data_IF_130077225578
#
_entry.id   IF_130077225578
#
_cell.length_a   1.000
_cell.length_b   1.000
_cell.length_c   1.000
_cell.angle_alpha   90.00
_cell.angle_beta   90.00
_cell.angle_gamma   90.00
#
_symmetry.space_group_name_H-M   'P 1'
#
loop_
_entity.id
_entity.type
_entity.pdbx_description
1 polymer ?
#
# COMPACT_ATOMS: atom_id res chain seq x y z
N UNK A 1 -32.96 72.60 -0.83
CA UNK A 1 -31.29 72.55 -1.70
C UNK A 1 -31.24 70.85 -1.06
N UNK A 2 -31.76 69.72 -1.70
CA UNK A 2 -31.53 68.53 -1.36
C UNK A 2 -30.76 67.49 -1.78
N UNK A 3 -29.80 67.16 -1.38
CA UNK A 3 -28.28 66.20 -1.47
C UNK A 3 -28.35 65.20 -0.44
N UNK A 4 -28.82 63.94 -0.03
CA UNK A 4 -28.34 62.54 -0.53
C UNK A 4 -27.26 62.03 -0.28
N UNK A 5 -26.91 61.13 0.50
CA UNK A 5 -26.15 59.88 0.01
C UNK A 5 -24.41 60.10 0.09
N UNK A 6 -24.00 59.40 0.86
CA UNK A 6 -23.40 58.07 0.54
C UNK A 6 -22.78 57.33 1.80
N UNK A 7 -23.31 56.43 2.02
CA UNK A 7 -22.66 55.76 3.15
C UNK A 7 -22.26 54.53 2.30
N UNK A 8 -20.32 54.46 2.77
CA UNK A 8 -20.02 53.35 1.83
C UNK A 8 -20.25 51.99 2.64
N UNK A 9 -20.76 50.85 2.04
CA UNK A 9 -20.85 49.38 2.09
C UNK A 9 -19.25 48.76 2.20
N UNK A 10 -18.47 48.74 3.56
CA UNK A 10 -17.50 47.76 3.30
C UNK A 10 -17.72 46.57 3.32
N UNK A 11 -17.91 46.06 1.56
CA UNK A 11 -18.04 44.21 2.56
C UNK A 11 -17.43 43.86 2.37
N UNK A 12 -17.24 42.54 3.76
CA UNK A 12 -15.99 42.06 4.19
C UNK A 12 -16.22 41.07 3.12
N UNK A 13 -14.76 40.98 2.00
CA UNK A 13 -14.54 39.87 1.53
C UNK A 13 -13.78 38.50 2.27
N UNK A 14 -15.59 37.44 2.65
CA UNK A 14 -14.99 36.22 3.01
C UNK A 14 -14.06 35.40 2.11
N UNK A 15 -12.68 35.41 2.71
CA UNK A 15 -11.93 34.59 1.83
C UNK A 15 -12.28 33.11 2.28
N UNK A 16 -12.98 32.60 1.47
CA UNK A 16 -12.66 31.08 1.54
C UNK A 16 -11.59 30.37 1.50
N UNK A 17 -11.34 29.82 2.37
CA UNK A 17 -10.41 28.22 2.40
C UNK A 17 -10.24 27.49 1.70
N UNK A 18 -9.66 27.81 0.93
CA UNK A 18 -9.08 26.61 -0.08
C UNK A 18 -8.74 25.38 1.02
N UNK A 19 -9.04 24.44 1.52
CA UNK A 19 -8.63 23.37 2.43
C UNK A 19 -7.72 22.98 1.24
N UNK A 20 -6.58 23.23 0.87
CA UNK A 20 -5.19 22.07 0.13
C UNK A 20 -5.21 21.01 1.17
N UNK A 21 -6.04 20.09 0.53
CA UNK A 21 -5.47 18.73 1.02
C UNK A 21 -4.29 18.62 0.73
N UNK A 22 -3.22 18.56 1.89
CA UNK A 22 -1.89 17.90 1.27
C UNK A 22 -2.21 16.32 1.33
N UNK A 23 -2.31 15.21 0.05
CA UNK A 23 -2.31 14.04 0.54
C UNK A 23 -1.08 13.81 1.19
N UNK A 24 -1.18 13.18 2.14
CA UNK A 24 0.29 11.93 3.11
C UNK A 24 0.28 11.41 2.16
N UNK A 25 1.81 10.33 1.61
CA UNK A 25 2.20 9.15 0.96
C UNK A 25 3.02 8.73 1.72
N UNK A 26 3.15 7.41 2.09
CA UNK A 26 3.91 6.55 3.16
C UNK A 26 4.54 5.79 2.43
N UNK A 27 5.84 4.99 2.76
CA UNK A 27 6.24 3.35 1.83
C UNK A 27 6.76 2.99 3.02
N UNK A 28 6.29 2.18 3.01
CA UNK A 28 6.82 0.51 4.13
C UNK A 28 7.37 -0.35 3.12
N UNK A 29 8.25 -0.88 4.03
CA UNK A 29 9.05 -2.44 3.31
C UNK A 29 8.88 -3.27 4.04
N UNK A 30 8.46 -4.40 3.75
CA UNK A 30 8.61 -5.74 4.33
C UNK A 30 10.17 -6.14 4.39
N UNK A 31 10.86 -7.62 4.80
CA UNK A 31 11.83 -7.64 5.48
C UNK A 31 12.51 -8.51 3.77
N UNK A 32 12.24 -8.77 2.81
CA UNK A 32 12.75 -9.64 1.64
C UNK A 32 13.75 -8.55 1.26
N UNK A 33 13.37 -7.87 1.07
CA UNK A 33 14.66 -6.42 -0.07
C UNK A 33 14.45 -5.13 0.58
N UNK A 34 14.75 -4.51 1.65
CA UNK A 34 14.60 -3.56 2.59
C UNK A 34 15.14 -1.94 1.81
N UNK A 35 16.14 -2.71 1.13
CA UNK A 35 17.43 -1.86 0.07
C UNK A 35 16.53 -1.38 -0.77
N UNK A 36 16.45 -1.87 -1.91
CA UNK A 36 15.34 -1.52 -2.60
C UNK A 36 14.19 -0.59 -2.19
N UNK A 37 13.85 -1.19 -0.96
CA UNK A 37 12.55 0.41 -0.54
C UNK A 37 13.60 1.55 -0.08
N UNK A 38 14.42 1.45 0.28
CA UNK A 38 15.20 2.71 0.36
C UNK A 38 15.66 3.57 -0.58
N UNK A 39 16.43 2.71 -1.52
CA UNK A 39 16.55 3.76 -2.81
C UNK A 39 15.37 4.19 -3.45
N UNK A 40 14.00 3.29 -3.17
CA UNK A 40 13.01 4.07 -3.71
C UNK A 40 12.39 5.06 -2.80
N UNK A 41 12.59 5.32 -2.14
CA UNK A 41 11.97 6.20 -0.98
C UNK A 41 13.08 7.22 -0.94
N UNK A 42 14.42 7.34 -1.07
CA UNK A 42 15.52 8.72 -1.57
C UNK A 42 14.84 9.36 -3.16
N UNK A 43 14.43 8.34 -4.23
CA UNK A 43 13.94 8.53 -5.30
C UNK A 43 12.80 9.59 -5.53
N UNK A 44 11.84 9.53 -4.50
CA UNK A 44 10.71 9.92 -4.00
C UNK A 44 10.92 10.77 -3.22
N UNK A 45 12.04 11.22 -2.43
CA UNK A 45 12.24 12.31 -1.37
C UNK A 45 11.52 12.31 -0.18
N UNK A 46 11.44 10.67 0.40
CA UNK A 46 10.66 10.05 1.34
C UNK A 46 11.76 9.71 2.33
N UNK A 47 11.65 9.70 3.40
CA UNK A 47 12.02 8.45 4.25
C UNK A 47 11.14 7.39 4.34
N UNK A 48 11.96 6.22 4.54
CA UNK A 48 10.86 5.06 4.54
C UNK A 48 10.68 4.73 5.94
N UNK A 49 9.39 4.53 6.40
CA UNK A 49 8.99 4.28 7.39
C UNK A 49 8.70 3.05 8.23
N UNK A 50 8.71 2.78 9.70
CA UNK A 50 8.80 1.86 10.38
C UNK A 50 7.80 0.95 10.53
N UNK A 51 7.83 -0.11 10.21
CA UNK A 51 6.80 -0.83 10.43
C UNK A 51 6.85 -1.75 11.51
N UNK A 52 8.11 -1.88 12.06
CA UNK A 52 8.59 -2.88 13.67
C UNK A 52 7.92 -4.11 13.28
N UNK A 53 8.14 -5.00 11.93
CA UNK A 53 8.09 -6.06 12.57
C UNK A 53 8.78 -7.09 13.20
N UNK A 54 7.64 -7.26 14.25
CA UNK A 54 8.43 -8.79 15.36
C UNK A 54 8.02 -9.94 15.06
N UNK A 55 8.92 -10.62 15.38
CA UNK A 55 8.70 -12.43 15.14
C UNK A 55 8.21 -13.36 15.93
N UNK A 56 7.56 -13.91 16.64
CA UNK A 56 7.18 -14.85 17.64
C UNK A 56 7.94 -15.78 17.70
N UNK A 57 8.73 -16.86 18.75
CA UNK A 57 9.28 -18.04 18.63
C UNK A 57 8.38 -19.13 18.01
N UNK A 58 7.39 -19.12 17.38
CA UNK A 58 7.01 -20.23 16.46
C UNK A 58 6.73 -20.18 14.81
N UNK A 59 6.98 -18.80 14.71
CA UNK A 59 7.38 -18.30 13.48
C UNK A 59 6.14 -17.35 13.10
N UNK A 60 4.83 -17.12 14.10
CA UNK A 60 4.15 -15.48 13.58
C UNK A 60 4.40 -14.46 13.45
N UNK A 61 4.34 -13.18 12.70
CA UNK A 61 4.33 -12.15 12.76
C UNK A 61 3.49 -11.03 12.92
N UNK A 62 4.22 -10.29 13.52
CA UNK A 62 3.05 -8.97 14.05
C UNK A 62 4.04 -7.68 13.66
N UNK A 63 3.46 -7.24 12.66
CA UNK A 63 3.57 -5.76 12.22
C UNK A 63 3.05 -4.62 12.90
N UNK A 64 3.77 -3.65 13.12
CA UNK A 64 3.09 -2.66 13.59
C UNK A 64 3.65 -0.69 13.56
N UNK A 65 2.59 -0.04 12.35
CA UNK A 65 3.72 0.89 12.38
C UNK A 65 3.66 1.89 13.50
N UNK A 66 4.91 1.97 14.00
CA UNK A 66 5.68 3.32 14.59
C UNK A 66 4.92 4.83 14.62
N UNK A 67 3.78 4.92 13.59
CA UNK A 67 4.07 6.25 13.14
C UNK A 67 2.05 6.25 12.87
N UNK A 68 1.40 6.79 12.75
CA UNK A 68 -0.09 6.69 12.15
C UNK A 68 -0.02 7.14 10.98
N UNK A 69 -0.65 5.78 10.33
CA UNK A 69 -1.12 5.44 9.09
C UNK A 69 -2.39 6.52 8.83
N UNK A 70 -3.00 6.74 9.94
CA UNK A 70 -4.72 7.64 9.31
C UNK A 70 -4.70 7.99 8.70
N UNK A 71 -5.47 7.81 6.99
CA UNK A 71 -5.78 9.04 6.36
C UNK A 71 -4.76 9.04 5.47
N UNK A 72 -3.77 7.97 5.43
CA UNK A 72 -3.08 8.37 4.01
C UNK A 72 -2.73 7.60 3.53
N UNK A 73 -2.46 7.90 2.43
CA UNK A 73 -1.83 7.03 1.02
C UNK A 73 -0.87 6.18 1.27
N UNK A 74 -0.82 5.10 1.93
CA UNK A 74 0.51 3.53 2.05
C UNK A 74 0.31 2.91 1.18
N UNK A 75 1.79 3.25 0.89
CA UNK A 75 2.51 1.96 -0.31
C UNK A 75 3.01 1.02 0.34
N UNK A 76 3.02 -0.14 0.75
CA UNK A 76 3.53 -1.42 1.14
C UNK A 76 4.32 -1.94 -0.01
N UNK A 77 5.42 -2.21 -0.05
CA UNK A 77 6.54 -2.95 -0.71
C UNK A 77 7.11 -3.85 -0.26
N UNK A 78 6.88 -5.37 -0.56
CA UNK A 78 7.38 -6.32 -0.13
C UNK A 78 7.59 -7.68 -1.69
N UNK A 79 9.46 -7.59 -1.85
CA UNK A 79 9.48 -8.91 -2.61
C UNK A 79 8.65 -10.11 -2.23
N UNK A 80 8.50 -11.51 -3.27
CA UNK A 80 7.66 -12.77 -2.50
C UNK A 80 8.93 -13.46 -3.03
N UNK A 81 9.69 -13.52 -2.47
CA UNK A 81 11.05 -14.85 -2.34
C UNK A 81 11.12 -14.72 -0.98
N UNK A 82 12.31 -15.73 -0.40
CA UNK A 82 12.51 -16.87 0.75
C UNK A 82 13.87 -15.94 0.65
N UNK A 83 13.99 -15.22 1.96
CA UNK A 83 15.24 -14.98 2.37
C UNK A 83 16.01 -15.70 3.79
N UNK A 84 17.06 -15.66 4.44
CA UNK A 84 17.32 -16.58 5.37
C UNK A 84 16.48 -17.19 6.16
N UNK A 85 16.26 -18.50 5.18
CA UNK A 85 15.68 -19.38 5.80
C UNK A 85 13.53 -19.26 5.87
N UNK A 86 13.35 -18.17 4.92
CA UNK A 86 11.91 -17.50 5.20
C UNK A 86 11.51 -18.26 3.57
N UNK A 87 10.54 -18.29 3.69
CA UNK A 87 10.07 -18.89 2.44
C UNK A 87 8.80 -17.70 1.43
N UNK A 88 8.60 -17.90 0.08
CA UNK A 88 8.00 -17.28 -0.34
C UNK A 88 6.50 -16.84 0.27
N UNK A 89 6.24 -18.09 0.86
CA UNK A 89 4.71 -17.61 1.48
C UNK A 89 4.88 -17.10 2.54
N UNK A 90 6.02 -16.69 3.57
CA UNK A 90 6.40 -15.72 4.92
C UNK A 90 6.37 -14.72 4.09
N UNK A 91 6.92 -14.30 3.16
CA UNK A 91 6.76 -12.90 2.50
C UNK A 91 5.85 -12.25 2.14
N UNK A 92 4.51 -13.20 1.45
CA UNK A 92 3.52 -13.00 1.19
C UNK A 92 2.54 -12.74 2.84
N UNK A 93 2.71 -13.96 3.48
CA UNK A 93 1.68 -13.52 4.40
C UNK A 93 2.15 -12.93 5.51
N UNK A 94 3.86 -11.67 5.53
CA UNK A 94 4.49 -10.65 6.01
C UNK A 94 3.54 -9.48 5.47
N UNK A 95 3.33 -8.71 3.69
CA UNK A 95 2.69 -8.33 3.15
C UNK A 95 1.32 -7.94 3.34
N UNK A 96 0.27 -9.26 3.65
CA UNK A 96 -0.94 -9.36 3.92
C UNK A 96 -1.28 -9.17 5.32
N UNK A 97 -0.38 -9.08 6.45
CA UNK A 97 -0.51 -8.40 8.01
C UNK A 97 -0.03 -6.93 7.69
N UNK A 98 0.95 -6.55 7.08
CA UNK A 98 1.12 -5.56 7.02
C UNK A 98 -0.47 -4.56 6.47
N UNK A 99 -0.79 -4.79 5.52
CA UNK A 99 -1.90 -4.49 4.53
C UNK A 99 -3.22 -4.17 5.61
N UNK A 100 -3.76 -5.73 6.61
CA UNK A 100 -4.70 -5.95 7.41
C UNK A 100 -4.08 -4.27 8.31
N UNK A 101 -3.35 -4.44 8.93
CA UNK A 101 -3.32 -3.66 10.05
C UNK A 101 -3.41 -2.15 9.15
N UNK A 102 -2.47 -1.68 8.34
CA UNK A 102 -3.12 -0.66 7.89
C UNK A 102 -4.57 0.01 7.23
N UNK A 103 -5.61 -1.36 7.15
CA UNK A 103 -6.29 -1.10 6.99
C UNK A 103 -7.14 -1.09 8.30
N UNK A 104 -6.86 -1.44 9.13
CA UNK A 104 -7.35 -1.29 10.61
C UNK A 104 -7.37 0.04 11.16
N UNK A 105 -5.95 0.32 10.87
CA UNK A 105 -5.20 2.20 11.21
C UNK A 105 -6.24 2.45 10.60
N UNK A 106 -6.95 2.77 9.88
CA UNK A 106 -7.85 3.58 8.71
C UNK A 106 -6.94 4.37 7.67
N UNK A 107 -6.03 3.21 7.19
CA UNK A 107 -5.28 3.76 5.96
C UNK A 107 -6.19 5.14 4.65
N UNK A 108 -6.07 5.84 3.74
CA UNK A 108 -7.40 6.42 3.11
C UNK A 108 -6.99 5.43 1.57
N UNK A 109 -5.82 4.83 1.54
CA UNK A 109 -5.40 4.10 0.20
C UNK A 109 -4.35 3.18 0.34
N UNK A 110 -4.28 2.11 0.52
CA UNK A 110 -3.25 0.95 0.33
C UNK A 110 -3.41 0.04 -0.83
N UNK A 111 -2.20 0.68 -1.04
CA UNK A 111 -1.17 0.02 -2.86
C UNK A 111 0.17 -1.33 -1.77
N UNK A 112 -0.64 -2.65 -2.41
CA UNK A 112 0.88 -3.66 -2.38
C UNK A 112 1.47 -3.40 -3.17
N UNK A 113 2.85 -3.24 -3.06
CA UNK A 113 3.85 -3.12 -4.62
C UNK A 113 4.60 -4.83 -3.92
N UNK A 114 4.36 -4.91 -5.03
CA UNK A 114 5.35 -7.02 -5.48
C UNK A 114 6.28 -6.49 -6.55
N UNK A 115 7.91 -6.07 -6.26
CA UNK A 115 8.33 -5.63 -7.42
C UNK A 115 8.67 -7.39 -8.15
N UNK A 116 8.28 -8.41 -6.85
CA UNK A 116 8.66 -9.91 -7.34
C UNK A 116 7.19 -9.91 -7.00
N UNK A 117 6.38 -10.54 -8.19
CA UNK A 117 5.04 -11.60 -7.83
C UNK A 117 5.06 -12.88 -7.61
N UNK A 118 5.24 -13.25 -6.51
CA UNK A 118 4.96 -14.97 -6.40
C UNK A 118 4.16 -15.38 -6.51
N UNK A 119 3.78 -17.11 -7.13
CA UNK A 119 3.37 -17.73 -7.47
C UNK A 119 2.86 -17.28 -8.80
N UNK A 120 3.19 -16.21 -9.72
CA UNK A 120 3.09 -15.82 -10.95
C UNK A 120 3.23 -16.92 -12.11
N UNK A 121 3.78 -18.04 -11.96
CA UNK A 121 3.99 -19.25 -12.91
C UNK A 121 3.09 -19.93 -12.94
N UNK A 122 2.08 -20.03 -11.82
CA UNK A 122 0.68 -20.73 -11.65
C UNK A 122 -0.76 -19.95 -11.94
N UNK A 123 -0.37 -19.10 -12.71
CA UNK A 123 -1.38 -18.13 -13.05
C UNK A 123 -2.83 -18.54 -14.64
N UNK A 124 -2.19 -20.55 -14.79
CA UNK A 124 -3.70 -20.93 -14.93
C UNK A 124 -3.69 -22.50 -14.58
N UNK A 125 -4.95 -23.30 -15.05
CA UNK A 125 -4.75 -24.28 -14.87
C UNK A 125 -4.03 -25.58 -16.25
N UNK A 126 -2.42 -25.81 -15.44
CA UNK A 126 -2.13 -26.57 -16.67
C UNK A 126 -2.65 -28.34 -17.18
N UNK A 127 -3.02 -28.69 -15.58
CA UNK A 127 -3.96 -29.75 -15.37
C UNK A 127 -4.89 -29.57 -14.62
N UNK A 128 -6.26 -30.89 -15.00
CA UNK A 128 -7.33 -30.72 -14.20
C UNK A 128 -7.07 -30.79 -12.60
N UNK A 129 -7.82 -29.72 -11.93
CA UNK A 129 -7.91 -29.93 -10.13
C UNK A 129 -6.31 -29.34 -9.60
N UNK A 130 -5.92 -28.20 -10.59
CA UNK A 130 -4.43 -27.65 -10.03
C UNK A 130 -5.36 -25.85 -9.52
N UNK A 131 -4.70 -25.61 -8.76
CA UNK A 131 -5.16 -24.31 -8.21
C UNK A 131 -4.70 -23.25 -8.91
N UNK A 132 -5.01 -22.29 -9.35
CA UNK A 132 -4.49 -20.86 -10.20
C UNK A 132 -4.00 -19.87 -8.83
N UNK A 133 -2.95 -20.85 -8.03
CA UNK A 133 -2.51 -19.54 -7.08
C UNK A 133 -2.03 -18.35 -7.10
N UNK A 134 -1.87 -17.66 -8.29
CA UNK A 134 -1.95 -16.13 -8.99
C UNK A 134 -2.75 -15.78 -8.32
N UNK A 135 -3.88 -15.66 -8.80
CA UNK A 135 -5.58 -15.74 -8.25
C UNK A 135 -5.69 -15.60 -6.96
N UNK A 136 -5.23 -16.64 -6.29
CA UNK A 136 -5.86 -16.48 -5.19
C UNK A 136 -4.99 -15.85 -4.44
N UNK A 137 -3.39 -15.18 -4.66
CA UNK A 137 -3.05 -14.46 -3.79
C UNK A 137 -3.46 -12.97 -4.14
N UNK A 138 -3.62 -12.47 -5.29
CA UNK A 138 -4.71 -11.12 -5.69
C UNK A 138 -5.72 -11.12 -5.13
N UNK A 139 -6.53 -12.20 -4.83
CA UNK A 139 -8.03 -12.22 -3.71
C UNK A 139 -7.57 -12.20 -2.55
N UNK A 140 -6.61 -12.44 -2.06
CA UNK A 140 -5.95 -12.27 -0.52
C UNK A 140 -5.75 -11.10 -0.72
N UNK A 141 -4.97 -10.52 -1.04
CA UNK A 141 -4.71 -9.23 -1.13
C UNK A 141 -6.12 -8.13 -1.13
N UNK A 142 -6.88 -8.40 -2.09
CA UNK A 142 -7.86 -7.84 -1.42
C UNK A 142 -8.45 -7.78 -0.41
N UNK A 143 -8.95 -8.72 0.02
CA UNK A 143 -9.56 -9.26 1.02
C UNK A 143 -8.79 -8.59 2.70
N UNK A 144 -7.26 -8.14 2.49
CA UNK A 144 -6.34 -8.03 3.50
C UNK A 144 -6.97 -6.38 2.99
N UNK A 145 -7.32 -5.78 2.17
CA UNK A 145 -7.82 -4.29 2.26
C UNK A 145 -6.86 -3.47 1.20
N UNK A 146 -5.61 -4.02 0.38
CA UNK A 146 -5.33 -3.52 -1.05
C UNK A 146 -6.24 -3.05 -1.53
N UNK A 147 -6.07 -1.53 -1.89
CA UNK A 147 -6.99 -1.03 -3.64
C UNK A 147 -5.91 -0.85 -4.48
N UNK A 148 -4.80 -1.03 -4.77
CA UNK A 148 -3.86 -1.16 -5.79
C UNK A 148 -2.87 -2.29 -5.85
N UNK A 149 -2.47 -3.10 -7.03
CA UNK A 149 -1.49 -3.97 -7.29
C UNK A 149 -0.63 -3.48 -7.41
N UNK A 150 0.93 -3.03 -7.66
CA UNK A 150 1.88 -2.91 -8.54
C UNK A 150 3.02 -3.93 -8.64
N UNK A 151 3.55 -4.67 -9.75
CA UNK A 151 4.07 -5.47 -10.37
C UNK A 151 5.16 -5.21 -11.41
N UNK A 152 6.92 -5.38 -11.41
CA UNK A 152 7.44 -5.45 -12.35
C UNK A 152 7.67 -6.72 -13.15
N UNK A 153 7.28 -6.70 -14.45
CA UNK A 153 7.75 -8.19 -15.38
C UNK A 153 6.89 -9.40 -15.29
N UNK A 154 5.46 -9.39 -14.85
CA UNK A 154 4.90 -10.64 -14.36
C UNK A 154 4.61 -11.59 -15.73
N UNK A 155 4.76 -12.81 -14.80
CA UNK A 155 4.90 -14.13 -15.65
C UNK A 155 4.27 -13.90 -17.27
N UNK A 156 3.08 -13.59 -16.84
CA UNK A 156 2.08 -13.36 -17.96
C UNK A 156 1.24 -12.00 -17.88
N UNK A 157 0.70 -11.07 -18.75
CA UNK A 157 -0.54 -10.24 -18.75
C UNK A 157 -1.47 -10.72 -18.03
N UNK A 158 -2.03 -11.76 -18.46
CA UNK A 158 -3.60 -12.37 -17.83
C UNK A 158 -3.68 -11.82 -16.22
N UNK A 159 -2.41 -12.15 -15.64
CA UNK A 159 -2.30 -12.16 -14.30
C UNK A 159 -2.51 -10.76 -13.86
N UNK A 160 -3.00 -9.03 -14.50
CA UNK A 160 -3.11 -8.30 -14.34
C UNK A 160 -4.62 -8.14 -14.09
N UNK A 161 -5.33 -9.12 -14.60
CA UNK A 161 -7.03 -9.12 -14.51
C UNK A 161 -7.12 -10.06 -13.40
N UNK A 162 -6.10 -10.35 -12.71
CA UNK A 162 -6.67 -10.99 -11.27
C UNK A 162 -6.90 -9.92 -10.29
N UNK A 163 -6.61 -9.04 -10.16
CA UNK A 163 -7.04 -7.95 -9.54
C UNK A 163 -7.92 -7.03 -9.42
N UNK A 164 -9.16 -7.02 -8.78
CA UNK A 164 -10.20 -6.21 -8.76
C UNK A 164 -10.27 -4.96 -7.65
N UNK A 165 -9.21 -4.23 -7.25
CA UNK A 165 -8.77 -3.37 -6.43
C UNK A 165 -9.70 -1.54 -6.75
#
# INVERSE_FOLDING_TARGET
MKTASTFGAEGSKVESLEKVTTKKLALYSGRTHPDLAGEVAQHLGLSLGDPNITQFSNGEIRPRFTESVRGTDVFIMQSHYGIDGSSVNDSIMEQLAMIDAADRASAKRITAVCPFYGYARQDRKAEGREPVTARLVADMFKLAGANRLISIDLHSGQIQGFFDG
#
